data_IF_256134728085
#
_entry.id   IF_256134728085
#
_cell.length_a   1.000
_cell.length_b   1.000
_cell.length_c   1.000
_cell.angle_alpha   90.00
_cell.angle_beta   90.00
_cell.angle_gamma   90.00
#
_symmetry.space_group_name_H-M   'P 1'
#
loop_
_entity.id
_entity.type
_entity.pdbx_description
1 polymer ?
#
# COMPACT_ATOMS: atom_id res chain seq x y z
N UNK A 1 -5.39 -14.66 7.41
CA UNK A 1 -4.86 -15.28 6.20
C UNK A 1 -5.27 -14.28 4.92
N UNK A 2 -4.28 -13.56 4.13
CA UNK A 2 -4.34 -12.54 3.38
C UNK A 2 -5.00 -13.03 2.13
N UNK A 3 -5.73 -11.80 1.06
CA UNK A 3 -6.77 -11.61 0.23
C UNK A 3 -5.94 -11.12 -1.08
N UNK A 4 -6.70 -11.80 -2.07
CA UNK A 4 -5.78 -11.35 -3.67
C UNK A 4 -7.35 -11.60 -4.79
N UNK A 5 -6.71 -11.65 -5.70
CA UNK A 5 -7.04 -12.19 -6.69
C UNK A 5 -6.04 -12.58 -7.92
N UNK A 6 -6.76 -13.97 -8.49
CA UNK A 6 -5.73 -14.68 -9.17
C UNK A 6 -7.19 -15.11 -10.42
N UNK A 7 -5.92 -15.93 -11.31
CA UNK A 7 -6.08 -16.68 -12.43
C UNK A 7 -5.40 -17.62 -13.01
N UNK A 8 -6.08 -18.95 -13.57
CA UNK A 8 -5.05 -20.05 -13.73
C UNK A 8 -4.05 -19.43 -14.98
N UNK A 9 -2.78 -20.37 -14.72
CA UNK A 9 -1.58 -20.08 -15.58
C UNK A 9 -1.32 -21.19 -16.10
N UNK A 10 -0.62 -21.11 -17.01
CA UNK A 10 0.08 -21.95 -17.80
C UNK A 10 1.76 -22.52 -17.51
N UNK A 11 2.17 -22.97 -16.15
CA UNK A 11 3.02 -23.58 -15.71
C UNK A 11 4.82 -22.81 -15.86
N UNK A 12 5.99 -22.67 -15.15
CA UNK A 12 6.29 -23.76 -13.97
C UNK A 12 7.34 -23.04 -13.24
N UNK A 13 7.56 -23.21 -11.93
CA UNK A 13 8.71 -22.97 -10.74
C UNK A 13 8.48 -23.19 -9.37
N UNK A 14 8.72 -23.52 -8.46
CA UNK A 14 8.64 -24.06 -7.22
C UNK A 14 9.51 -22.99 -5.95
N UNK A 15 8.53 -22.60 -4.88
CA UNK A 15 8.63 -22.41 -3.82
C UNK A 15 7.66 -22.47 -3.01
N UNK A 16 7.75 -22.05 -1.36
CA UNK A 16 7.43 -22.69 -0.22
C UNK A 16 5.70 -21.86 0.37
N UNK A 17 5.04 -23.41 0.58
CA UNK A 17 3.45 -22.55 0.83
C UNK A 17 3.00 -23.07 -0.97
N UNK A 18 2.20 -23.72 -1.45
CA UNK A 18 2.00 -24.04 -2.66
C UNK A 18 0.63 -23.90 -3.56
N UNK A 19 -0.36 -23.38 -2.33
CA UNK A 19 -1.77 -23.20 -2.74
C UNK A 19 -2.66 -21.66 -2.91
N UNK A 20 -3.48 -21.69 -3.55
CA UNK A 20 -4.51 -20.91 -3.40
C UNK A 20 -5.78 -21.35 -3.10
N UNK A 21 -6.43 -20.73 -2.08
CA UNK A 21 -7.68 -21.33 -2.04
C UNK A 21 -9.03 -20.33 -3.00
N UNK A 22 -9.64 -20.80 -3.59
CA UNK A 22 -10.83 -20.44 -4.40
C UNK A 22 -12.07 -20.04 -3.42
N UNK A 23 -12.28 -19.04 -2.89
CA UNK A 23 -13.46 -19.10 -1.82
C UNK A 23 -14.65 -19.17 -2.55
N UNK A 24 -14.93 -19.20 -3.69
CA UNK A 24 -16.54 -19.72 -4.09
C UNK A 24 -16.38 -20.91 -4.30
N UNK A 25 -15.18 -21.48 -5.26
CA UNK A 25 -15.42 -23.10 -5.44
C UNK A 25 -15.75 -23.99 -3.81
N UNK A 26 -15.09 -23.23 -3.22
CA UNK A 26 -14.72 -23.71 -1.94
C UNK A 26 -16.33 -23.77 -1.09
N UNK A 27 -17.29 -22.84 -1.43
CA UNK A 27 -18.27 -22.63 -1.07
C UNK A 27 -18.59 -21.67 0.32
N UNK A 28 -17.37 -20.57 0.20
CA UNK A 28 -17.35 -19.69 1.54
C UNK A 28 -18.19 -18.45 1.14
N UNK A 29 -18.18 -18.32 0.01
CA UNK A 29 -18.44 -16.78 -0.72
C UNK A 29 -19.61 -17.26 -2.36
N UNK A 30 -20.71 -16.27 -2.49
CA UNK A 30 -21.32 -16.86 -3.89
C UNK A 30 -21.05 -15.96 -4.74
N UNK A 31 -19.55 -14.97 -4.95
CA UNK A 31 -19.12 -14.23 -5.79
C UNK A 31 -17.94 -13.98 -5.93
N UNK A 32 -17.57 -13.42 -6.81
CA UNK A 32 -16.04 -13.51 -7.19
C UNK A 32 -15.67 -11.80 -7.14
N UNK A 33 -16.64 -10.94 -6.08
CA UNK A 33 -16.29 -9.55 -6.50
C UNK A 33 -14.92 -8.99 -5.33
N UNK A 34 -14.39 -8.65 -5.27
CA UNK A 34 -13.43 -8.18 -4.29
C UNK A 34 -13.95 -7.26 -3.70
N UNK A 35 -14.50 -6.23 -4.43
CA UNK A 35 -15.25 -5.24 -3.53
C UNK A 35 -16.19 -5.57 -2.47
N UNK A 36 -17.04 -6.26 -2.77
CA UNK A 36 -18.20 -7.07 -2.02
C UNK A 36 -17.57 -7.84 -0.89
N UNK A 37 -16.38 -8.53 -1.13
CA UNK A 37 -15.55 -8.93 0.16
C UNK A 37 -15.31 -8.18 0.71
N UNK A 38 -14.69 -6.81 0.69
CA UNK A 38 -14.54 -5.82 1.24
C UNK A 38 -15.26 -5.09 2.28
N UNK A 39 -16.16 -4.89 2.02
CA UNK A 39 -17.88 -4.21 2.62
C UNK A 39 -18.30 -5.21 3.40
N UNK A 40 -18.14 -6.67 3.50
CA UNK A 40 -18.44 -7.43 4.25
C UNK A 40 -18.72 -6.93 5.77
N UNK A 41 -19.52 -7.21 6.63
CA UNK A 41 -19.50 -7.02 8.65
C UNK A 41 -18.18 -7.42 8.73
N UNK A 42 -18.00 -6.54 9.96
CA UNK A 42 -17.08 -7.65 11.09
C UNK A 42 -17.46 -8.89 11.41
N UNK A 43 -18.62 -9.37 11.90
CA UNK A 43 -19.52 -10.36 11.94
C UNK A 43 -19.36 -10.91 10.91
N UNK A 44 -19.89 -11.31 9.66
CA UNK A 44 -19.00 -11.83 8.44
C UNK A 44 -17.46 -12.13 7.97
N UNK A 45 -17.15 -11.29 8.44
CA UNK A 45 -15.55 -11.23 7.92
C UNK A 45 -14.70 -11.85 9.49
N UNK A 46 -14.96 -12.25 10.11
CA UNK A 46 -15.14 -12.80 11.63
C UNK A 46 -15.65 -14.22 11.41
N UNK A 47 -16.19 -15.00 10.76
CA UNK A 47 -17.16 -15.93 10.43
C UNK A 47 -16.57 -16.70 9.05
N UNK A 48 -16.00 -15.85 8.26
CA UNK A 48 -15.05 -16.48 7.04
C UNK A 48 -13.65 -16.74 7.73
N UNK A 49 -12.98 -15.82 8.61
CA UNK A 49 -11.61 -15.99 9.21
C UNK A 49 -11.71 -17.35 9.96
N UNK A 50 -12.76 -17.27 10.78
CA UNK A 50 -13.18 -19.06 11.42
C UNK A 50 -13.46 -20.24 10.74
N UNK A 51 -13.94 -19.82 9.93
CA UNK A 51 -14.48 -20.87 8.87
C UNK A 51 -12.93 -21.28 8.12
N UNK A 52 -12.42 -20.23 7.35
CA UNK A 52 -11.34 -21.03 6.86
C UNK A 52 -9.81 -21.18 7.90
N UNK A 53 -9.84 -20.89 9.06
CA UNK A 53 -8.90 -21.16 9.87
C UNK A 53 -8.86 -22.97 10.28
N UNK A 54 -10.31 -23.19 10.50
CA UNK A 54 -11.31 -24.73 10.82
C UNK A 54 -10.67 -25.42 9.87
N UNK A 55 -11.69 -24.74 8.58
CA UNK A 55 -10.90 -25.97 7.26
C UNK A 55 -9.61 -26.02 6.71
N UNK A 56 -8.79 -24.96 6.82
CA UNK A 56 -7.14 -25.52 6.34
C UNK A 56 -6.56 -26.05 7.70
N UNK A 57 -7.10 -26.16 8.48
CA UNK A 57 -6.65 -26.94 10.24
C UNK A 57 -6.14 -28.56 9.33
N UNK A 58 -5.31 -29.11 9.21
CA UNK A 58 -4.52 -30.24 8.95
C UNK A 58 -5.40 -31.44 9.81
N UNK A 59 -6.34 -32.35 9.16
CA UNK A 59 -7.26 -33.18 9.70
C UNK A 59 -8.60 -32.36 9.23
N UNK A 60 -8.98 -30.94 8.79
CA UNK A 60 -10.33 -30.85 9.19
C UNK A 60 -11.17 -32.00 8.04
N UNK A 61 -12.00 -32.12 8.01
CA UNK A 61 -13.51 -32.52 7.17
C UNK A 61 -13.39 -32.14 6.57
N UNK A 62 -13.33 -30.52 5.97
CA UNK A 62 -13.06 -29.96 4.86
C UNK A 62 -12.18 -30.13 3.73
N UNK A 63 -10.83 -30.49 4.56
CA UNK A 63 -9.73 -30.66 3.41
C UNK A 63 -9.98 -31.75 2.15
N UNK A 64 -10.86 -32.62 2.25
CA UNK A 64 -10.87 -32.97 1.28
C UNK A 64 -12.09 -32.28 0.36
N UNK A 65 -13.00 -31.58 0.95
CA UNK A 65 -14.14 -31.50 -0.14
C UNK A 65 -13.50 -30.30 -0.83
N UNK A 66 -12.46 -28.75 -0.35
CA UNK A 66 -11.98 -28.22 -0.52
C UNK A 66 -10.57 -27.94 -1.38
N UNK A 67 -9.76 -29.04 -1.51
CA UNK A 67 -8.49 -29.97 -2.33
C UNK A 67 -8.89 -29.40 -3.50
N UNK A 68 -10.37 -29.96 -4.64
CA UNK A 68 -10.67 -29.34 -5.68
C UNK A 68 -10.22 -27.55 -6.02
N UNK A 69 -10.18 -26.84 -5.02
CA UNK A 69 -10.55 -25.29 -4.98
C UNK A 69 -9.53 -25.10 -4.15
N UNK A 70 -8.23 -25.50 -4.28
CA UNK A 70 -6.80 -25.21 -3.77
C UNK A 70 -6.06 -25.31 -4.91
N UNK A 71 -5.79 -24.79 -6.13
CA UNK A 71 -4.81 -24.79 -6.97
C UNK A 71 -3.62 -24.64 -6.64
N UNK A 72 -2.25 -25.13 -6.94
CA UNK A 72 -0.94 -24.34 -6.99
C UNK A 72 -1.06 -23.14 -7.06
N UNK A 73 -0.14 -22.51 -6.20
CA UNK A 73 0.23 -20.99 -6.88
C UNK A 73 0.95 -20.99 -7.96
N UNK A 74 1.71 -21.61 -8.69
CA UNK A 74 2.53 -21.99 -9.57
C UNK A 74 1.85 -21.73 -10.94
N UNK A 75 0.31 -22.35 -10.60
CA UNK A 75 -0.50 -22.67 -12.11
C UNK A 75 -1.71 -21.56 -11.60
N UNK A 76 -1.19 -20.59 -11.12
CA UNK A 76 -2.33 -19.11 -11.09
C UNK A 76 -1.43 -17.67 -10.96
N UNK A 77 -1.52 -16.91 -11.61
CA UNK A 77 -1.32 -15.63 -12.01
C UNK A 77 -1.74 -14.66 -11.34
N UNK A 78 -0.89 -14.09 -10.45
CA UNK A 78 -1.76 -12.92 -9.47
C UNK A 78 -2.21 -11.58 -10.21
N UNK A 79 -3.23 -10.95 -9.79
CA UNK A 79 -3.19 -9.49 -10.60
C UNK A 79 -3.29 -8.72 -9.38
N UNK A 80 -3.35 -7.25 -9.53
CA UNK A 80 -4.16 -6.31 -8.63
C UNK A 80 -5.41 -7.12 -7.60
N UNK A 81 -4.77 -6.81 -6.35
CA UNK A 81 -5.96 -7.31 -5.27
C UNK A 81 -6.96 -7.35 -5.49
N UNK A 82 -7.15 -5.81 -6.08
CA UNK A 82 -8.96 -5.40 -6.56
C UNK A 82 -8.98 -4.40 -7.33
N UNK A 83 -10.11 -4.19 -8.06
CA UNK A 83 -10.07 -3.29 -8.64
C UNK A 83 -9.99 -1.60 -8.20
N UNK A 84 -9.42 -0.90 -8.57
CA UNK A 84 -8.85 0.57 -7.39
C UNK A 84 -9.34 1.70 -8.39
N UNK A 85 -10.29 2.40 -7.72
CA UNK A 85 -11.02 3.34 -8.38
C UNK A 85 -10.51 4.95 -8.02
N UNK A 86 -9.53 5.26 -7.24
CA UNK A 86 -8.56 6.09 -6.55
C UNK A 86 -7.57 5.11 -6.27
N UNK A 87 -6.24 6.59 -6.30
CA UNK A 87 -5.33 5.98 -5.64
C UNK A 87 -4.27 7.04 -4.87
N UNK A 88 -4.36 7.49 -3.19
CA UNK A 88 -3.87 8.73 -3.04
C UNK A 88 -2.70 7.97 -2.12
N UNK A 89 -0.99 9.37 -2.65
CA UNK A 89 0.18 8.56 -1.97
C UNK A 89 0.25 10.06 -0.76
N UNK A 90 0.51 9.90 0.67
CA UNK A 90 0.90 10.21 1.67
C UNK A 90 2.35 10.42 1.68
N UNK A 91 2.93 11.54 2.21
CA UNK A 91 4.06 11.84 2.66
C UNK A 91 4.37 11.97 3.54
N UNK A 92 4.21 10.95 4.42
CA UNK A 92 3.78 11.36 5.82
C UNK A 92 5.06 10.54 6.93
N UNK A 93 6.39 10.26 6.16
CA UNK A 93 7.38 9.22 6.48
C UNK A 93 8.50 10.27 7.25
N UNK A 94 8.51 11.06 8.52
CA UNK A 94 9.19 11.92 8.82
C UNK A 94 10.74 12.05 8.46
N UNK A 95 11.52 10.73 8.21
CA UNK A 95 12.63 10.48 7.80
C UNK A 95 12.95 10.70 6.66
N UNK A 96 11.77 10.16 5.22
CA UNK A 96 11.98 10.60 4.01
C UNK A 96 11.69 11.84 3.89
N UNK A 97 10.87 12.02 4.63
CA UNK A 97 10.47 13.77 4.43
C UNK A 97 11.92 15.36 4.63
N UNK A 98 12.60 14.76 5.74
CA UNK A 98 13.59 15.35 6.26
C UNK A 98 14.91 14.93 5.12
N UNK A 99 14.96 14.02 4.70
CA UNK A 99 16.00 13.68 3.68
C UNK A 99 15.59 14.32 2.26
N UNK A 100 14.76 14.11 1.89
CA UNK A 100 14.30 14.84 0.67
C UNK A 100 14.02 16.08 0.75
N UNK A 101 13.58 16.32 2.19
CA UNK A 101 13.64 17.69 1.86
C UNK A 101 15.13 18.76 2.06
N UNK A 102 16.13 17.90 2.84
CA UNK A 102 17.79 18.42 2.68
C UNK A 102 18.36 18.75 1.22
N UNK A 103 17.75 18.19 0.43
CA UNK A 103 17.75 17.59 -1.21
C UNK A 103 17.39 19.03 -2.17
N UNK A 104 16.58 19.55 -1.50
CA UNK A 104 16.00 20.74 -2.16
C UNK A 104 16.20 21.95 -1.43
N UNK A 105 16.12 21.98 -0.02
CA UNK A 105 16.34 22.60 1.04
C UNK A 105 16.69 22.62 2.23
N UNK A 106 17.64 23.02 2.27
CA UNK A 106 18.52 22.56 3.41
C UNK A 106 18.50 23.23 4.80
N UNK A 107 17.93 23.93 4.86
CA UNK A 107 18.09 24.90 6.01
C UNK A 107 16.33 25.09 6.30
N UNK A 108 15.25 24.81 6.13
CA UNK A 108 13.80 24.23 5.87
C UNK A 108 13.64 22.74 5.52
N UNK A 109 14.05 21.76 5.65
CA UNK A 109 13.60 20.23 4.91
C UNK A 109 12.29 19.85 5.22
N UNK A 110 11.22 20.66 6.06
CA UNK A 110 10.31 20.30 6.31
C UNK A 110 9.67 21.32 6.02
N UNK A 111 8.32 21.62 5.05
CA UNK A 111 7.09 22.70 5.41
C UNK A 111 6.74 23.07 6.21
N UNK A 112 6.44 24.17 6.87
CA UNK A 112 5.33 24.32 7.86
C UNK A 112 4.06 23.72 7.81
N UNK A 113 3.54 23.25 6.97
CA UNK A 113 2.49 22.77 7.39
C UNK A 113 2.57 21.00 7.51
N UNK A 114 4.01 20.48 7.22
CA UNK A 114 3.97 19.28 7.29
C UNK A 114 3.52 18.85 8.95
N UNK A 115 4.05 19.26 9.81
CA UNK A 115 3.50 18.55 11.00
C UNK A 115 1.73 18.94 11.26
N UNK A 116 1.13 19.33 10.65
CA UNK A 116 -0.42 19.55 10.61
C UNK A 116 -1.14 18.68 9.72
N UNK A 117 -1.16 18.49 8.87
CA UNK A 117 -1.93 17.74 7.98
C UNK A 117 -0.85 16.99 7.35
N UNK A 118 -1.55 15.52 7.31
CA UNK A 118 -1.00 14.49 6.33
C UNK A 118 -0.89 14.58 4.70
N UNK A 119 0.10 15.45 4.26
CA UNK A 119 0.09 16.06 2.93
C UNK A 119 -0.18 14.33 2.05
N UNK A 120 -0.73 14.73 0.79
CA UNK A 120 -0.93 13.76 -0.01
C UNK A 120 -1.29 14.29 -1.19
N UNK A 121 -1.45 13.64 -2.31
CA UNK A 121 -1.65 13.85 -3.58
C UNK A 121 -2.06 13.10 -4.48
N UNK A 122 -2.96 13.01 -5.54
CA UNK A 122 -3.69 11.99 -6.10
C UNK A 122 -2.39 11.38 -6.96
N UNK A 123 -2.90 10.07 -7.14
CA UNK A 123 -1.97 9.13 -7.97
C UNK A 123 -2.13 8.51 -8.81
N UNK A 124 -1.66 7.95 -10.26
CA UNK A 124 -2.35 7.39 -11.14
C UNK A 124 -3.01 6.01 -10.78
N UNK A 125 -4.05 5.67 -10.93
CA UNK A 125 -4.56 4.52 -11.04
C UNK A 125 -4.55 3.71 -11.96
N UNK A 126 -4.29 4.08 -13.18
CA UNK A 126 -4.45 3.46 -14.50
C UNK A 126 -3.28 2.66 -15.02
N UNK A 127 -1.62 3.25 -13.88
CA UNK A 127 -0.79 2.50 -14.26
C UNK A 127 -0.07 1.53 -13.11
N UNK A 128 -1.19 1.46 -12.08
CA UNK A 128 -1.09 0.70 -11.20
C UNK A 128 -1.07 -1.02 -11.86
N UNK A 129 0.07 -1.52 -11.08
CA UNK A 129 0.51 -2.92 -11.41
C UNK A 129 0.53 -3.80 -10.35
N UNK A 130 0.31 -5.33 -10.36
CA UNK A 130 0.48 -5.91 -9.66
C UNK A 130 2.28 -6.35 -9.64
N UNK A 131 2.64 -6.89 -8.63
CA UNK A 131 3.88 -7.29 -8.29
C UNK A 131 4.43 -8.74 -9.68
N UNK A 132 5.79 -8.31 -10.50
CA UNK A 132 5.49 -9.57 -11.40
C UNK A 132 5.55 -8.39 -12.81
N UNK A 133 4.91 -7.84 -13.11
CA UNK A 133 5.01 -6.59 -14.48
C UNK A 133 5.85 -5.88 -14.51
N UNK A 134 6.45 -5.87 -15.87
CA UNK A 134 7.48 -4.83 -16.24
C UNK A 134 6.82 -3.56 -16.84
N UNK A 135 7.66 -2.91 -16.45
CA UNK A 135 7.21 -1.45 -17.52
C UNK A 135 8.96 -0.71 -18.25
N UNK A 136 8.48 0.09 -18.91
CA UNK A 136 9.74 0.71 -19.44
C UNK A 136 10.38 1.95 -18.30
N UNK A 137 11.47 1.83 -18.80
CA UNK A 137 12.36 3.32 -18.16
C UNK A 137 11.41 4.67 -18.58
N UNK A 138 11.20 5.51 -17.95
CA UNK A 138 9.87 6.62 -18.58
C UNK A 138 11.03 7.32 -19.44
N UNK A 139 10.41 8.23 -20.63
CA UNK A 139 10.91 8.94 -21.18
C UNK A 139 10.57 10.47 -20.65
N UNK A 140 11.59 11.64 -20.66
CA UNK A 140 10.75 12.79 -20.15
C UNK A 140 11.87 13.95 -19.84
N UNK A 141 11.01 15.31 -19.64
CA UNK A 141 11.94 16.08 -19.43
C UNK A 141 12.69 16.28 -18.41
N UNK A 142 13.99 16.20 -18.32
CA UNK A 142 14.53 16.89 -17.06
C UNK A 142 15.60 18.44 -17.50
N UNK A 143 16.10 18.78 -16.21
CA UNK A 143 16.43 20.33 -16.85
C UNK A 143 17.55 20.33 -15.74
N UNK A 144 18.75 20.42 -16.14
CA UNK A 144 20.14 20.59 -14.93
C UNK A 144 20.10 21.79 -14.67
N UNK A 145 20.43 22.18 -13.19
CA UNK A 145 20.77 23.76 -12.77
C UNK A 145 21.37 24.63 -13.47
N UNK A 146 22.06 24.53 -14.27
CA UNK A 146 22.91 25.29 -15.23
C UNK A 146 22.16 25.64 -16.86
N UNK A 147 21.75 24.61 -17.15
CA UNK A 147 20.56 24.03 -18.57
C UNK A 147 20.02 25.44 -18.60
N UNK A 148 20.26 25.75 -19.76
CA UNK A 148 19.18 27.03 -20.89
C UNK A 148 17.34 26.28 -20.79
N UNK A 149 17.59 24.97 -21.24
CA UNK A 149 16.39 24.67 -21.83
C UNK A 149 16.49 23.04 -21.29
N UNK A 150 15.13 22.43 -20.64
CA UNK A 150 14.83 20.85 -20.96
C UNK A 150 15.33 20.06 -21.66
N UNK A 151 15.72 18.79 -21.50
CA UNK A 151 16.33 18.28 -22.26
C UNK A 151 14.76 16.92 -22.32
N UNK A 152 14.51 16.21 -23.67
CA UNK A 152 13.57 15.11 -23.38
C UNK A 152 14.88 13.73 -23.41
N UNK A 153 14.85 13.00 -23.04
CA UNK A 153 15.69 11.63 -22.58
C UNK A 153 15.09 10.39 -21.68
N UNK A 154 15.75 9.37 -21.78
CA UNK A 154 15.32 8.37 -20.77
C UNK A 154 15.94 8.88 -19.96
N UNK A 155 14.83 8.87 -18.37
CA UNK A 155 15.12 8.74 -17.06
C UNK A 155 16.51 8.51 -16.54
N UNK A 156 17.10 9.58 -16.32
CA UNK A 156 18.76 8.84 -15.77
C UNK A 156 18.66 8.28 -14.34
N UNK A 157 17.58 8.93 -13.21
CA UNK A 157 17.37 8.75 -11.89
C UNK A 157 16.23 8.21 -11.24
N UNK A 158 16.01 7.06 -11.94
CA UNK A 158 14.99 6.19 -11.41
C UNK A 158 15.09 5.38 -9.98
N UNK A 159 14.13 5.35 -9.43
CA UNK A 159 13.73 5.29 -8.20
C UNK A 159 12.67 3.92 -7.25
N UNK A 160 12.91 3.91 -6.32
CA UNK A 160 11.87 3.58 -5.59
C UNK A 160 11.76 3.94 -4.37
N UNK A 161 10.30 3.41 -4.51
CA UNK A 161 10.22 4.10 -3.02
C UNK A 161 9.20 2.88 -2.09
N UNK A 162 9.68 2.42 -0.82
CA UNK A 162 9.46 1.32 -0.11
C UNK A 162 8.24 1.92 0.52
N UNK A 163 6.86 1.80 0.09
CA UNK A 163 5.53 2.01 0.92
C UNK A 163 4.28 1.03 1.52
N UNK A 164 3.79 1.02 2.13
CA UNK A 164 2.75 0.42 2.84
C UNK A 164 1.42 1.05 1.54
N UNK A 165 0.45 0.09 0.98
CA UNK A 165 -0.38 0.40 0.81
C UNK A 165 -1.99 0.17 1.76
N UNK A 166 -2.87 1.29 1.86
CA UNK A 166 -3.77 0.77 2.37
C UNK A 166 -5.12 0.67 1.65
N UNK A 167 -5.83 -0.53 2.13
CA UNK A 167 -7.08 -0.94 1.17
C UNK A 167 -8.47 -0.14 2.21
N UNK A 168 -9.33 0.09 1.40
CA UNK A 168 -10.63 0.91 2.40
C UNK A 168 -11.37 0.30 1.87
N UNK A 169 -12.43 -0.82 2.62
CA UNK A 169 -12.96 -1.54 2.31
C UNK A 169 -15.03 -0.89 2.20
N UNK A 170 -15.03 -0.39 3.95
CA UNK A 170 -16.23 0.79 3.81
C UNK A 170 -16.18 2.34 3.63
N UNK A 171 -16.73 2.35 2.17
CA UNK A 171 -16.68 3.99 1.65
C UNK A 171 -17.38 4.55 3.03
N UNK A 172 -17.28 5.91 2.46
CA UNK A 172 -18.18 7.13 3.36
C UNK A 172 -19.19 8.05 2.29
N UNK A 173 -20.21 8.38 2.61
CA UNK A 173 -20.56 8.96 1.72
C UNK A 173 -20.55 10.80 1.40
N UNK A 174 -20.38 11.10 0.45
CA UNK A 174 -19.55 12.28 -0.35
C UNK A 174 -19.92 13.37 0.57
N UNK A 175 -19.06 14.14 1.08
CA UNK A 175 -19.36 15.33 1.99
C UNK A 175 -19.85 15.07 3.69
N UNK A 176 -19.73 13.50 4.12
CA UNK A 176 -19.68 13.14 5.22
C UNK A 176 -18.30 12.47 5.92
N UNK A 177 -17.66 13.45 6.63
CA UNK A 177 -16.31 12.75 7.12
C UNK A 177 -16.01 11.59 8.07
N UNK A 178 -15.14 10.82 7.83
CA UNK A 178 -14.81 9.89 8.49
C UNK A 178 -14.14 10.21 9.87
N UNK A 179 -14.59 9.79 11.10
CA UNK A 179 -14.15 10.38 12.32
C UNK A 179 -12.90 9.70 12.51
N UNK A 180 -11.95 9.90 13.51
CA UNK A 180 -10.14 9.65 13.98
C UNK A 180 -10.96 8.30 14.47
N UNK A 181 -11.73 7.98 14.83
CA UNK A 181 -12.47 6.78 16.14
C UNK A 181 -12.57 5.91 15.21
N UNK A 182 -13.35 6.22 13.94
CA UNK A 182 -14.10 5.30 13.41
C UNK A 182 -12.84 5.04 11.87
N UNK A 183 -12.08 5.90 11.46
CA UNK A 183 -11.22 5.48 10.70
C UNK A 183 -10.62 4.36 10.13
N UNK A 184 -10.18 3.52 11.04
CA UNK A 184 -9.77 2.13 11.43
C UNK A 184 -11.00 0.78 11.03
N UNK A 185 -11.77 1.42 11.24
CA UNK A 185 -13.44 0.30 10.71
C UNK A 185 -13.24 0.85 9.21
N UNK A 186 -12.81 1.46 8.64
CA UNK A 186 -12.87 1.78 6.90
C UNK A 186 -11.95 0.93 6.23
N UNK A 187 -10.91 0.32 7.17
CA UNK A 187 -9.73 -0.08 6.39
C UNK A 187 -9.88 -1.58 6.34
N UNK A 188 -9.63 -2.29 4.89
CA UNK A 188 -9.75 -3.64 4.89
C UNK A 188 -8.68 -4.60 5.15
N UNK A 189 -7.37 -3.55 5.28
CA UNK A 189 -6.47 -4.15 5.20
C UNK A 189 -5.04 -3.41 4.67
N UNK A 190 -4.07 -3.92 4.16
CA UNK A 190 -2.47 -3.19 4.04
C UNK A 190 -1.74 -3.90 2.87
N UNK A 191 -0.99 -3.61 1.72
CA UNK A 191 -0.78 -4.51 1.27
C UNK A 191 1.07 -3.68 1.34
N UNK A 192 1.98 -4.04 0.71
CA UNK A 192 3.60 -3.62 -0.06
C UNK A 192 3.10 -3.24 -0.80
N UNK A 193 4.05 -1.52 -1.00
CA UNK A 193 3.27 -0.61 -2.35
C UNK A 193 4.96 -0.36 -3.01
N UNK A 194 5.16 -0.06 -3.88
CA UNK A 194 6.26 0.55 -4.31
C UNK A 194 5.89 1.61 -5.59
N UNK A 195 6.45 3.21 -5.05
CA UNK A 195 5.73 3.81 -6.11
C UNK A 195 7.03 4.40 -6.81
N UNK A 196 7.40 3.88 -8.12
CA UNK A 196 8.54 4.06 -8.72
C UNK A 196 8.48 5.46 -9.37
N UNK A 197 9.94 6.11 -9.24
CA UNK A 197 9.96 7.51 -8.94
C UNK A 197 11.27 7.73 -10.05
N UNK A 198 11.07 8.73 -11.25
CA UNK A 198 12.48 8.99 -12.29
C UNK A 198 12.10 10.89 -11.40
N UNK A 199 13.51 10.75 -10.60
CA UNK A 199 13.45 12.13 -9.56
C UNK A 199 14.34 13.32 -10.39
N UNK A 200 15.00 12.98 -11.81
CA UNK A 200 15.37 13.80 -12.67
C UNK A 200 14.28 14.28 -13.45
N UNK A 201 13.15 13.88 -13.83
CA UNK A 201 11.76 14.36 -14.41
C UNK A 201 11.26 15.27 -13.30
N UNK A 202 11.05 14.56 -12.02
CA UNK A 202 10.25 15.15 -10.74
C UNK A 202 10.61 16.81 -10.21
N UNK A 203 12.49 16.76 -10.33
CA UNK A 203 12.92 17.72 -9.91
C UNK A 203 12.51 18.97 -10.89
N UNK A 204 12.18 18.60 -12.24
CA UNK A 204 11.89 19.28 -12.97
C UNK A 204 10.45 19.96 -13.03
N UNK A 205 9.39 19.06 -13.42
CA UNK A 205 7.77 19.30 -12.67
C UNK A 205 6.95 19.65 -12.06
N UNK A 206 7.86 19.33 -10.23
CA UNK A 206 6.84 18.94 -9.18
C UNK A 206 6.59 20.16 -8.73
N UNK A 207 7.09 21.45 -9.12
CA UNK A 207 6.25 22.82 -8.83
C UNK A 207 5.32 23.44 -9.55
N UNK A 208 4.58 24.11 -9.61
CA UNK A 208 3.88 24.14 -8.01
C UNK A 208 3.08 23.15 -7.77
N UNK A 209 2.44 22.25 -8.98
CA UNK A 209 1.19 21.03 -8.71
C UNK A 209 1.73 20.08 -7.91
N UNK A 210 2.47 19.39 -7.69
CA UNK A 210 3.45 18.08 -7.40
C UNK A 210 3.91 17.13 -8.34
N UNK A 211 3.93 16.08 -8.33
CA UNK A 211 4.86 15.26 -8.97
C UNK A 211 3.76 15.05 -9.69
N UNK A 212 4.07 14.65 -10.96
CA UNK A 212 2.65 14.11 -11.78
C UNK A 212 3.64 12.62 -13.11
N UNK A 213 4.25 12.80 -14.12
CA UNK A 213 5.26 12.10 -15.19
C UNK A 213 6.20 11.47 -14.37
N UNK A 214 6.80 12.09 -13.44
CA UNK A 214 7.50 11.24 -12.48
C UNK A 214 7.54 10.08 -11.84
N UNK A 215 5.77 9.97 -11.74
CA UNK A 215 5.44 9.31 -10.60
C UNK A 215 4.42 8.37 -11.55
N UNK A 216 3.45 8.40 -12.74
CA UNK A 216 2.46 8.31 -13.50
C UNK A 216 2.78 7.33 -14.57
N UNK A 217 3.87 6.76 -14.58
CA UNK A 217 4.72 5.84 -15.11
C UNK A 217 4.51 4.53 -15.09
N UNK A 218 4.40 4.07 -13.08
CA UNK A 218 4.15 2.99 -12.92
C UNK A 218 3.99 3.29 -11.24
N UNK A 219 3.15 2.25 -10.65
CA UNK A 219 3.39 2.30 -9.37
C UNK A 219 2.90 0.72 -9.29
N UNK A 220 4.09 -0.50 -8.18
CA UNK A 220 3.74 -1.49 -8.07
C UNK A 220 3.00 -1.93 -6.82
N UNK A 221 1.77 -3.02 -7.34
CA UNK A 221 1.13 -3.46 -5.79
C UNK A 221 1.38 -4.85 -5.41
N UNK A 222 1.78 -5.17 -4.22
CA UNK A 222 2.00 -6.67 -3.85
C UNK A 222 0.55 -7.70 -3.92
N UNK A 223 -0.01 -8.81 -4.34
CA UNK A 223 -1.53 -8.84 -5.05
C UNK A 223 -1.74 -9.76 -3.63
N UNK A 224 -1.72 -9.24 -2.49
CA UNK A 224 -1.57 -10.46 -1.35
C UNK A 224 -2.17 -8.86 -0.28
N UNK A 225 -3.48 -8.68 -0.41
CA UNK A 225 -3.75 -7.90 1.34
C UNK A 225 -3.64 -8.31 2.55
N UNK A 226 -3.46 -7.73 3.55
CA UNK A 226 -2.88 -8.40 4.95
C UNK A 226 -4.10 -7.84 5.95
N UNK A 227 -5.20 -8.39 6.14
CA UNK A 227 -6.10 -8.13 7.05
C UNK A 227 -5.24 -7.49 8.23
N UNK A 228 -5.88 -6.00 8.22
CA UNK A 228 -5.54 -5.81 10.04
C UNK A 228 -6.70 -6.32 10.59
N UNK A 229 -6.11 -7.43 11.50
CA UNK A 229 -6.60 -7.77 12.76
C UNK A 229 -6.81 -6.99 13.67
N UNK A 230 -8.04 -6.40 14.08
CA UNK A 230 -8.07 -5.44 15.63
C UNK A 230 -7.84 -6.45 16.16
N UNK A 231 -6.99 -6.78 17.06
CA UNK A 231 -6.34 -7.21 18.35
C UNK A 231 -6.76 -6.67 18.84
N UNK A 232 -7.39 -6.26 20.16
CA UNK A 232 -7.75 -5.48 21.25
C UNK A 232 -6.86 -5.52 22.31
N UNK A 233 -5.27 -6.45 22.03
CA UNK A 233 -4.28 -6.50 22.60
C UNK A 233 -3.24 -5.22 22.77
N UNK A 234 -3.24 -4.02 23.79
CA UNK A 234 -2.31 -3.43 23.92
C UNK A 234 -1.15 -3.77 22.95
N UNK A 235 -0.71 -2.41 21.68
CA UNK A 235 0.59 -2.91 21.53
C UNK A 235 1.84 -3.82 21.40
N UNK A 236 0.76 -4.67 21.12
CA UNK A 236 1.43 -6.10 19.78
C UNK A 236 2.30 -5.48 19.05
N UNK A 237 3.61 -5.66 18.78
CA UNK A 237 4.27 -6.00 17.49
C UNK A 237 3.50 -7.01 16.00
N UNK A 238 3.37 -6.37 15.14
CA UNK A 238 3.19 -7.77 14.08
C UNK A 238 3.76 -8.37 14.03
N UNK A 239 4.06 -9.70 14.39
CA UNK A 239 4.98 -11.13 14.26
C UNK A 239 4.93 -11.07 13.06
N UNK A 240 6.87 -11.10 12.95
CA UNK A 240 7.71 -12.20 11.68
C UNK A 240 6.77 -12.48 10.22
N UNK A 241 7.81 -11.60 9.18
CA UNK A 241 7.42 -12.22 8.05
C UNK A 241 8.59 -13.39 7.58
N UNK A 242 8.40 -14.29 6.87
CA UNK A 242 9.17 -15.59 6.64
C UNK A 242 9.37 -15.02 4.93
N UNK A 243 11.07 -14.54 4.41
CA UNK A 243 11.05 -14.90 2.79
C UNK A 243 11.92 -13.74 2.11
N UNK A 244 12.48 -12.78 3.01
CA UNK A 244 13.19 -12.29 2.73
C UNK A 244 14.92 -13.02 3.02
N UNK A 245 15.23 -12.86 1.39
CA UNK A 245 16.54 -14.02 1.08
C UNK A 245 17.81 -12.37 1.46
N UNK A 246 18.78 -12.53 2.12
CA UNK A 246 19.84 -12.12 2.93
C UNK A 246 20.92 -12.03 1.65
N UNK A 247 20.83 -10.42 1.48
CA UNK A 247 22.52 -10.30 0.51
C UNK A 247 22.53 -9.14 1.27
N UNK A 248 23.55 -8.70 2.05
CA UNK A 248 23.86 -7.28 3.02
C UNK A 248 23.93 -6.46 2.50
N UNK A 249 22.90 -4.99 2.79
CA UNK A 249 22.70 -3.70 3.05
C UNK A 249 21.66 -3.27 2.92
N UNK A 250 20.82 -3.15 3.47
CA UNK A 250 19.98 -2.15 4.10
C UNK A 250 19.10 -2.94 5.43
N UNK A 251 19.39 -2.08 7.40
CA UNK A 251 18.44 -2.59 8.08
C UNK A 251 17.09 -1.51 7.69
N UNK A 252 16.33 -2.55 7.12
CA UNK A 252 15.13 -1.60 7.47
C UNK A 252 14.33 -1.61 8.48
N UNK A 253 14.51 -0.81 9.64
CA UNK A 253 13.41 -0.45 10.46
C UNK A 253 11.87 -0.32 9.54
N UNK A 254 11.23 -0.98 9.96
CA UNK A 254 9.68 -0.92 10.05
C UNK A 254 9.45 0.75 10.14
N UNK A 255 8.53 1.63 8.93
CA UNK A 255 8.54 2.35 8.68
C UNK A 255 7.03 2.57 9.98
N UNK A 256 7.61 3.69 10.96
CA UNK A 256 6.80 4.01 12.22
C UNK A 256 5.77 5.13 11.14
N UNK A 257 4.66 4.46 10.86
CA UNK A 257 3.85 5.76 10.63
C UNK A 257 3.86 6.77 11.86
N UNK A 258 4.42 7.55 11.44
CA UNK A 258 4.86 8.68 12.86
C UNK A 258 3.52 9.67 13.00
N UNK A 259 2.33 9.35 11.89
CA UNK A 259 1.13 9.70 12.53
C UNK A 259 0.45 8.06 12.69
N UNK A 260 -0.07 8.20 14.30
CA UNK A 260 -0.82 7.04 14.51
C UNK A 260 -1.62 8.64 14.92
N UNK A 261 -2.80 8.47 14.08
CA UNK A 261 -3.92 9.60 14.75
C UNK A 261 -4.05 10.14 15.85
N UNK A 262 -3.38 11.13 15.51
CA UNK A 262 -2.92 11.74 17.13
C UNK A 262 -3.99 12.21 17.87
N UNK A 263 -4.32 11.87 18.69
CA UNK A 263 -5.10 12.53 20.16
C UNK A 263 -4.13 13.37 20.03
N UNK A 264 -5.08 14.68 20.42
CA UNK A 264 -4.69 15.86 20.85
C UNK A 264 -5.42 15.99 22.09
N UNK A 265 -5.50 15.65 23.17
CA UNK A 265 -6.27 16.03 24.82
C UNK A 265 -7.15 17.57 24.57
N UNK A 266 -8.02 17.56 25.05
CA UNK A 266 -8.69 19.09 24.64
C UNK A 266 -7.86 20.03 25.77
N UNK A 267 -7.08 19.45 26.27
CA UNK A 267 -6.42 20.55 27.14
C UNK A 267 -5.39 21.35 26.83
N UNK A 268 -4.58 21.18 25.78
CA UNK A 268 -3.50 21.66 25.37
C UNK A 268 -3.81 23.64 25.09
N UNK A 269 -3.18 24.17 26.13
CA UNK A 269 -3.38 25.91 26.45
C UNK A 269 -2.55 26.36 25.49
N UNK A 270 -2.61 26.72 24.55
CA UNK A 270 -2.18 27.97 23.35
C UNK A 270 -1.21 28.57 24.68
N UNK A 271 0.07 28.44 24.16
CA UNK A 271 1.20 29.82 24.59
C UNK A 271 1.10 31.15 24.04
N UNK A 272 0.63 31.91 24.60
CA UNK A 272 0.73 33.51 24.29
C UNK A 272 2.24 33.80 23.29
N UNK A 273 1.69 34.44 21.90
CA UNK A 273 2.70 34.92 21.45
C UNK A 273 3.13 35.89 22.47
N UNK A 274 4.33 36.25 22.43
CA UNK A 274 5.06 37.44 23.33
C UNK A 274 6.05 37.72 21.70
N UNK A 275 5.21 39.51 21.33
CA UNK A 275 5.54 40.15 20.03
C UNK A 275 6.77 40.52 20.77
N UNK A 276 7.72 41.08 19.73
CA UNK A 276 8.79 42.44 19.63
C UNK A 276 8.67 42.49 18.32
#
# INVERSE_FOLDING_TARGET
MPSGRFRTAGESGWRIGDQVLDLRAAGLIDHADMHRLMQVTPQERQALCQALSEGLRAGSTRQLAWEPALPPQSAVELGLPCEVDDYTDFYVGIHHASEIGRQFRSDNPLLPNYKWVPIGYHGRVSTLQASGSSFHRPMGQSRAPDAAQPVLAPCAWLDIELELGIFIGQPNVQGVPVSMQAAEQHVFGITLFNDWSARDIQAWEYQPLGPFLSKNFASTVWPWIFRQTMSTRNGGCVSSWPGVSRTPRCRVSAVAMSWRWVRRSPSARWPAQSGS
#
